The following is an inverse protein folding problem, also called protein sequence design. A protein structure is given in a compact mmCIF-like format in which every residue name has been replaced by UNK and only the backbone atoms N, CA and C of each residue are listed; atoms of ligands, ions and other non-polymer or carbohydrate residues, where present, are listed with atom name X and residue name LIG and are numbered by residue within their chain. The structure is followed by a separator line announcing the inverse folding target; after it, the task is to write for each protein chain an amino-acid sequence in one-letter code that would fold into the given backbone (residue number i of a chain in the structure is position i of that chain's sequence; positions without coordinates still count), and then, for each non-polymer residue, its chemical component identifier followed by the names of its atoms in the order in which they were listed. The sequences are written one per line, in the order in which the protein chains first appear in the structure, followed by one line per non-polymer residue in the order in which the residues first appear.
data_IF_685290880432
#
_entry.id   IF_685290880432
#
_cell.length_a   1.000
_cell.length_b   1.000
_cell.length_c   1.000
_cell.angle_alpha   90.00
_cell.angle_beta   90.00
_cell.angle_gamma   90.00
#
_symmetry.space_group_name_H-M   'P 1'
#
loop_
_entity.id
_entity.type
_entity.pdbx_description
1 polymer ?
#
# COMPACT_ATOMS: atom_id res chain seq x y z
N UNK A 1 7.79 -5.71 1.51
CA UNK A 1 8.50 -6.66 2.45
C UNK A 1 9.76 -5.01 2.52
N UNK A 2 9.69 -4.61 1.52
CA UNK A 2 10.71 -3.57 1.53
C UNK A 2 10.68 -2.36 2.54
N UNK A 3 8.88 -2.00 2.77
CA UNK A 3 9.11 -0.71 3.93
C UNK A 3 9.07 -1.28 5.66
N UNK A 4 8.84 -2.65 5.37
CA UNK A 4 9.31 -2.93 6.69
C UNK A 4 10.66 -3.77 6.98
N UNK A 5 11.62 -3.50 5.90
CA UNK A 5 13.14 -3.98 5.86
C UNK A 5 12.85 -5.32 6.27
N UNK A 6 12.57 -6.24 5.61
CA UNK A 6 11.97 -7.94 5.04
C UNK A 6 11.94 -7.82 3.91
N UNK A 7 12.95 -7.17 3.25
CA UNK A 7 13.06 -7.81 1.75
C UNK A 7 14.27 -7.85 1.69
N UNK A 8 14.20 -9.55 0.53
CA UNK A 8 15.37 -10.06 0.29
C UNK A 8 15.67 -9.52 -1.09
N UNK A 9 16.67 -9.81 -1.62
CA UNK A 9 17.13 -9.22 -3.12
C UNK A 9 16.47 -9.68 -3.97
N UNK A 10 14.58 -11.13 -3.77
CA UNK A 10 13.96 -11.24 -4.69
C UNK A 10 13.08 -10.40 -4.44
N UNK A 11 12.35 -9.24 -3.46
CA UNK A 11 11.21 -9.04 -3.30
C UNK A 11 10.48 -7.97 -3.99
N UNK A 12 9.47 -7.49 -4.76
CA UNK A 12 8.81 -6.86 -5.45
C UNK A 12 8.57 -5.88 -4.43
N UNK A 13 8.68 -4.71 -4.77
CA UNK A 13 8.71 -3.53 -4.38
C UNK A 13 6.68 -2.63 -4.62
N UNK A 14 6.33 -3.09 -3.58
CA UNK A 14 4.75 -2.79 -3.60
C UNK A 14 4.93 -1.25 -3.63
N UNK A 15 3.79 -0.29 -4.50
CA UNK A 15 3.16 1.14 -4.72
C UNK A 15 2.38 1.18 -4.56
N UNK A 16 1.43 2.40 -3.91
CA UNK A 16 0.77 2.51 -4.16
C UNK A 16 0.59 4.05 -4.43
N UNK A 17 0.08 4.30 -5.75
CA UNK A 17 0.14 5.59 -6.53
C UNK A 17 -1.24 6.81 -6.38
N UNK A 18 -1.46 7.46 -5.82
CA UNK A 18 -2.85 8.05 -6.23
C UNK A 18 -2.62 9.68 -6.73
N UNK A 19 -2.97 9.12 -7.49
CA UNK A 19 -3.44 10.87 -8.96
C UNK A 19 -4.61 11.48 -9.16
N UNK A 20 -4.98 12.56 -9.72
CA UNK A 20 -5.73 13.31 -10.08
C UNK A 20 -5.53 13.23 -11.43
N UNK A 21 -7.33 13.01 -11.93
CA UNK A 21 -7.28 13.46 -13.59
C UNK A 21 -6.45 12.19 -14.55
N UNK A 22 -6.76 10.76 -13.40
CA UNK A 22 -6.15 9.52 -14.10
C UNK A 22 -7.24 9.26 -15.34
N UNK A 23 -6.10 8.22 -16.56
CA UNK A 23 -7.18 7.88 -16.94
C UNK A 23 -8.66 6.86 -16.22
N UNK A 24 -9.63 6.89 -16.60
CA UNK A 24 -10.30 5.60 -16.34
C UNK A 24 -9.85 4.48 -16.42
N UNK A 25 -9.40 4.16 -17.78
CA UNK A 25 -9.02 2.62 -17.87
C UNK A 25 -7.93 1.99 -16.82
N UNK A 26 -7.69 0.88 -16.69
CA UNK A 26 -7.36 0.74 -15.86
C UNK A 26 -5.61 0.13 -16.85
N UNK A 27 -5.69 -0.26 -17.73
CA UNK A 27 -4.60 -0.77 -18.94
C UNK A 27 -3.78 0.54 -18.95
N UNK A 28 -4.92 2.15 -19.48
CA UNK A 28 -4.04 3.01 -19.73
C UNK A 28 -3.27 3.95 -18.76
N UNK A 29 -3.78 3.51 -17.18
CA UNK A 29 -2.87 3.75 -16.30
C UNK A 29 -1.49 3.17 -15.80
N UNK A 30 -1.01 1.53 -16.57
CA UNK A 30 -0.24 0.88 -16.41
C UNK A 30 0.49 1.06 -17.33
N UNK A 31 0.10 1.83 -18.84
CA UNK A 31 0.98 2.79 -19.56
C UNK A 31 1.66 3.47 -19.36
N UNK A 32 1.10 4.64 -18.37
CA UNK A 32 1.51 5.73 -17.91
C UNK A 32 2.59 5.29 -17.12
N UNK A 33 2.30 4.41 -16.08
CA UNK A 33 3.71 3.77 -15.50
C UNK A 33 4.56 3.16 -15.75
N UNK A 34 4.40 2.51 -17.08
CA UNK A 34 5.74 1.75 -17.39
C UNK A 34 5.97 3.06 -18.20
N UNK A 35 5.87 3.87 -19.04
CA UNK A 35 6.52 5.27 -19.19
C UNK A 35 7.71 6.03 -18.25
N UNK A 36 6.97 5.69 -16.70
CA UNK A 36 7.14 6.32 -16.03
C UNK A 36 8.89 5.27 -15.30
N UNK A 37 8.31 4.34 -14.94
CA UNK A 37 9.06 3.12 -14.93
C UNK A 37 10.40 3.37 -15.92
N UNK A 38 10.05 3.44 -17.07
CA UNK A 38 11.26 3.23 -18.23
C UNK A 38 12.20 4.34 -18.02
N UNK A 39 11.83 5.24 -17.38
CA UNK A 39 12.95 6.48 -17.27
C UNK A 39 13.86 6.18 -16.44
N UNK A 40 13.89 4.91 -15.45
CA UNK A 40 14.74 4.80 -14.37
C UNK A 40 15.49 2.82 -14.86
N UNK A 41 15.16 2.97 -16.28
CA UNK A 41 15.55 1.36 -16.45
C UNK A 41 16.70 1.29 -16.43
N UNK A 42 17.78 2.17 -16.64
CA UNK A 42 19.43 2.11 -16.47
C UNK A 42 19.59 1.63 -15.07
N UNK A 43 18.81 2.32 -14.22
CA UNK A 43 18.97 2.16 -12.63
C UNK A 43 18.71 1.40 -12.39
N UNK A 44 17.43 1.00 -12.81
CA UNK A 44 17.06 -0.86 -12.15
C UNK A 44 17.87 -2.06 -13.02
N UNK A 45 18.91 -1.94 -14.17
CA UNK A 45 19.45 -2.78 -14.72
C UNK A 45 21.15 -2.97 -13.75
N UNK A 46 21.53 -1.54 -13.49
CA UNK A 46 22.46 -1.74 -12.59
C UNK A 46 22.13 -2.26 -11.22
N UNK A 47 21.33 -2.65 -10.43
CA UNK A 47 20.85 -3.12 -9.52
C UNK A 47 20.22 -4.59 -9.63
N UNK A 48 19.93 -5.02 -11.00
CA UNK A 48 19.88 -5.94 -11.30
C UNK A 48 21.30 -7.28 -11.43
N UNK A 49 22.17 -6.23 -12.15
CA UNK A 49 23.21 -6.77 -12.23
C UNK A 49 24.38 -7.11 -10.74
N UNK A 50 23.85 -6.22 -9.86
CA UNK A 50 24.51 -6.20 -8.21
C UNK A 50 23.68 -7.64 -7.66
N UNK A 51 22.88 -7.84 -8.51
CA UNK A 51 21.83 -8.91 -7.75
C UNK A 51 20.48 -8.71 -7.35
N UNK A 52 19.81 -7.50 -7.16
CA UNK A 52 18.33 -7.18 -7.01
C UNK A 52 17.70 -7.07 -7.67
N UNK A 53 16.91 -8.43 -8.25
CA UNK A 53 15.99 -8.97 -8.90
C UNK A 53 14.69 -8.40 -8.17
N UNK A 54 13.96 -7.57 -8.81
CA UNK A 54 12.82 -7.14 -8.20
C UNK A 54 12.01 -6.42 -9.87
N UNK A 55 10.63 -6.15 -9.28
CA UNK A 55 9.74 -5.59 -9.67
C UNK A 55 9.23 -4.49 -9.11
N UNK A 56 8.21 -4.05 -10.12
CA UNK A 56 7.24 -2.91 -9.31
C UNK A 56 5.81 -3.59 -9.28
N UNK A 57 5.01 -3.80 -8.50
CA UNK A 57 3.94 -3.77 -8.11
C UNK A 57 2.70 -2.42 -7.90
N UNK A 58 2.49 -1.41 -8.90
CA UNK A 58 1.75 -0.81 -8.96
C UNK A 58 0.41 -0.79 -8.39
N UNK A 59 0.04 -0.06 -7.29
CA UNK A 59 -2.03 -0.17 -7.38
C UNK A 59 -2.23 1.28 -7.36
N UNK A 60 -2.42 1.60 -8.83
CA UNK A 60 -2.84 3.19 -9.28
C UNK A 60 -4.40 3.70 -8.99
N UNK A 61 -4.33 4.36 -7.79
CA UNK A 61 -5.99 5.05 -7.49
C UNK A 61 -6.43 6.52 -7.95
N UNK A 62 -6.98 6.71 -8.35
CA UNK A 62 -7.99 8.52 -8.21
C UNK A 62 -7.71 8.90 -7.00
N UNK A 63 -7.54 10.02 -6.85
CA UNK A 63 -8.11 10.88 -5.19
C UNK A 63 -9.44 9.99 -4.50
N UNK A 64 -10.60 9.88 -5.43
CA UNK A 64 -11.57 9.58 -4.96
C UNK A 64 -11.89 8.13 -4.60
N UNK A 65 -10.91 7.00 -5.57
CA UNK A 65 -10.44 5.76 -5.16
C UNK A 65 -10.37 5.80 -3.99
N UNK A 66 -9.16 6.60 -3.83
CA UNK A 66 -8.07 6.00 -2.91
C UNK A 66 -8.86 6.53 -1.11
N UNK A 67 -9.93 7.92 -1.19
CA UNK A 67 -10.52 7.40 -0.21
C UNK A 67 -11.34 6.53 0.38
N UNK A 68 -11.62 5.00 -0.83
CA UNK A 68 -12.55 4.23 0.30
C UNK A 68 -11.41 3.17 0.47
N UNK A 69 -11.41 2.93 1.88
CA UNK A 69 -11.06 1.71 2.80
C UNK A 69 -11.12 0.74 1.84
N UNK A 70 -9.14 0.16 1.83
CA UNK A 70 -9.28 -1.31 1.06
C UNK A 70 -8.56 -2.42 2.45
N UNK A 71 -8.86 -3.07 2.43
CA UNK A 71 -7.95 -4.19 3.25
C UNK A 71 -6.54 -3.94 2.97
N UNK A 72 -5.73 -3.73 2.17
CA UNK A 72 -4.45 -3.46 2.07
C UNK A 72 -4.01 -2.39 2.78
N UNK A 73 -4.86 -1.07 3.19
CA UNK A 73 -4.57 0.01 4.27
C UNK A 73 -4.66 -0.35 5.60
N UNK A 74 -5.09 -1.24 5.80
CA UNK A 74 -4.72 -1.79 7.42
C UNK A 74 -3.00 -2.25 7.57
N UNK A 75 -2.52 -2.83 6.89
CA UNK A 75 -1.00 -2.91 6.63
C UNK A 75 -0.46 -1.73 6.46
N UNK A 76 -0.65 -1.31 5.50
CA UNK A 76 0.01 0.50 5.40
C UNK A 76 0.08 0.81 6.29
N UNK A 77 -1.11 1.24 7.63
CA UNK A 77 -1.34 1.99 8.51
C UNK A 77 0.25 1.57 9.34
N UNK A 78 0.50 0.71 9.40
CA UNK A 78 1.63 0.23 10.33
C UNK A 78 3.09 -0.11 9.41
N UNK A 79 3.22 -0.37 8.08
CA UNK A 79 4.11 -0.98 7.27
C UNK A 79 4.51 0.44 6.01
N UNK A 80 3.82 1.48 6.02
CA UNK A 80 4.21 2.11 4.50
C UNK A 80 5.07 3.05 5.09
N UNK A 81 5.85 3.22 4.07
CA UNK A 81 6.78 4.57 4.07
C UNK A 81 6.17 5.08 2.58
N UNK A 82 6.15 6.52 3.10
CA UNK A 82 5.54 7.46 2.76
C UNK A 82 6.85 8.35 1.65
N UNK A 83 6.58 7.96 0.32
CA UNK A 83 7.80 8.81 -0.42
C UNK A 83 7.53 9.71 -1.18
N UNK A 84 6.47 10.49 -0.74
CA UNK A 84 5.98 10.88 -1.73
C UNK A 84 4.34 11.51 -1.46
N UNK A 85 3.60 12.46 -0.58
CA UNK A 85 2.10 13.34 -0.54
C UNK A 85 2.22 14.78 -0.64
N UNK A 86 1.08 15.00 -1.56
CA UNK A 86 0.73 16.37 -1.63
C UNK A 86 -0.21 16.92 -0.63
N UNK A 87 -0.25 17.75 0.01
CA UNK A 87 -0.99 18.29 0.79
C UNK A 87 -1.16 17.03 2.45
N UNK A 88 -0.76 15.65 2.35
CA UNK A 88 -0.38 15.09 3.06
C UNK A 88 -2.11 14.36 2.75
N UNK A 89 -2.32 14.23 1.72
CA UNK A 89 -3.44 13.75 1.18
C UNK A 89 -3.29 12.04 1.52
N UNK A 90 -2.65 11.13 1.32
CA UNK A 90 -2.77 10.15 1.48
C UNK A 90 -2.24 9.67 3.31
N UNK A 91 -1.22 9.83 3.50
CA UNK A 91 -1.13 10.08 5.15
C UNK A 91 -2.21 10.55 5.78
N UNK A 92 -2.54 11.50 5.54
CA UNK A 92 -4.18 11.98 6.35
C UNK A 92 -4.93 10.92 6.47
N UNK A 93 -5.88 9.76 4.88
CA UNK A 93 -6.48 8.76 5.23
C UNK A 93 -5.95 7.40 5.89
N UNK A 94 -4.17 7.39 5.98
CA UNK A 94 -3.81 6.21 6.71
C UNK A 94 -4.06 6.75 8.70
N UNK A 95 -4.01 8.17 8.68
CA UNK A 95 -3.88 8.71 10.05
C UNK A 95 -5.46 8.69 10.44
N UNK A 96 -6.79 9.09 9.46
CA UNK A 96 -7.77 8.45 10.33
C UNK A 96 -8.31 7.11 10.31
N UNK A 97 -7.73 6.40 9.71
CA UNK A 97 -7.92 4.78 9.82
C UNK A 97 -7.14 4.67 10.83
N UNK A 98 -5.79 4.61 10.99
CA UNK A 98 -5.14 4.07 12.14
C UNK A 98 -5.57 4.89 13.73
N UNK A 99 -6.59 6.34 14.05
CA UNK A 99 -7.18 6.54 14.43
C UNK A 99 -8.71 5.71 14.77
N UNK A 100 -8.94 5.63 13.87
CA UNK A 100 -10.61 4.54 14.08
C UNK A 100 -9.90 2.99 14.58
N UNK A 101 -8.77 2.42 14.14
CA UNK A 101 -8.47 1.21 14.77
C UNK A 101 -7.72 1.18 16.02
N UNK A 102 -7.33 2.39 16.50
CA UNK A 102 -7.42 2.50 17.96
C UNK A 102 -8.74 2.74 18.78
N UNK A 103 -9.30 3.42 17.96
CA UNK A 103 -10.66 3.52 18.89
C UNK A 103 -11.32 2.15 19.46
N UNK A 104 -11.40 1.39 18.10
CA UNK A 104 -11.93 -0.32 17.71
C UNK A 104 -10.90 -1.14 18.75
N UNK A 105 -9.66 -0.46 19.29
CA UNK A 105 -9.11 -1.85 19.53
C UNK A 105 -8.89 -2.94 19.25
N UNK A 106 -8.10 -2.15 17.63
CA UNK A 106 -7.86 -3.42 16.97
C UNK A 106 -6.44 -3.69 16.84
N UNK A 107 -6.44 -5.09 16.65
CA UNK A 107 -4.77 -5.33 16.98
C UNK A 107 -4.19 -5.88 15.62
N UNK A 108 -2.96 -6.81 15.18
CA UNK A 108 -2.21 -6.80 14.13
C UNK A 108 -1.93 -8.54 14.93
N UNK A 109 -2.74 -9.90 14.82
CA UNK A 109 -1.22 -11.14 15.31
C UNK A 109 -1.34 -11.65 14.38
N UNK A 110 0.36 -12.14 14.68
CA UNK A 110 0.73 -13.54 14.17
C UNK A 110 0.38 -14.71 14.21
N UNK A 111 -0.22 -15.63 13.45
CA UNK A 111 -0.76 -16.70 13.71
C UNK A 111 -0.02 -18.04 12.49
N UNK A 112 0.96 -18.34 13.41
CA UNK A 112 2.11 -19.21 12.73
C UNK A 112 2.43 -18.41 11.64
N UNK A 113 2.44 -18.78 10.42
CA UNK A 113 3.30 -17.78 9.49
C UNK A 113 2.44 -16.48 8.48
N UNK A 114 0.98 -16.44 9.07
CA UNK A 114 0.23 -15.19 8.47
C UNK A 114 -0.38 -14.03 9.39
N UNK A 115 -0.16 -12.86 8.88
CA UNK A 115 -0.72 -11.54 9.78
C UNK A 115 -2.12 -12.05 9.79
N UNK A 116 -2.79 -11.59 10.61
CA UNK A 116 -4.28 -11.87 11.24
C UNK A 116 -4.74 -10.23 11.42
N UNK A 117 -5.51 -9.41 11.23
CA UNK A 117 -6.26 -8.27 11.65
C UNK A 117 -7.37 -8.96 12.61
N UNK A 118 -7.55 -8.19 14.01
CA UNK A 118 -8.38 -8.39 15.15
C UNK A 118 -8.86 -6.77 14.81
N UNK A 119 -10.21 -6.37 14.57
CA UNK A 119 -10.89 -5.26 14.18
C UNK A 119 -11.56 -4.20 15.50
N UNK A 120 -12.04 -5.60 16.09
CA UNK A 120 -12.33 -5.37 17.01
C UNK A 120 -12.67 -6.55 18.47
N UNK A 121 -11.74 -6.47 19.38
CA UNK A 121 -12.14 -7.54 20.69
C UNK A 121 -13.22 -7.93 20.78
N UNK A 122 -14.14 -7.11 21.29
CA UNK A 122 -15.73 -7.73 21.97
C UNK A 122 -16.60 -7.43 20.62
N UNK A 123 -16.39 -7.79 19.39
CA UNK A 123 -17.32 -7.95 18.42
C UNK A 123 -18.33 -9.17 18.90
N UNK A 124 -19.63 -9.31 18.73
CA UNK A 124 -20.65 -9.70 18.04
C UNK A 124 -20.79 -10.37 16.92
N UNK A 125 -21.38 -11.91 16.89
CA UNK A 125 -21.62 -12.31 15.69
C UNK A 125 -22.80 -11.46 14.51
N UNK A 126 -22.76 -11.53 13.36
CA UNK A 126 -23.74 -10.77 12.56
C UNK A 126 -22.71 -9.09 12.91
N UNK A 127 -22.53 -8.44 13.65
CA UNK A 127 -21.93 -7.33 14.08
C UNK A 127 -21.22 -6.56 12.86
N UNK A 128 -21.81 -5.39 12.20
CA UNK A 128 -21.22 -4.60 10.74
C UNK A 128 -19.99 -3.62 11.42
N UNK A 129 -18.61 -3.99 11.25
CA UNK A 129 -18.16 -2.87 11.59
C UNK A 129 -17.38 -2.01 10.85
N UNK A 130 -17.70 -1.03 10.83
CA UNK A 130 -16.89 -0.01 10.15
C UNK A 130 -15.79 1.06 10.38
N UNK A 131 -15.03 0.63 9.02
CA UNK A 131 -13.68 1.72 9.26
C UNK A 131 -13.62 2.61 8.66
#
# INVERSE_FOLDING_TARGET
SVARGEARRDSDVDLVIVGRNLPKSKFKRLELFEDAESSIEDLVNELWVRGYHFDFSPIILSVEEARRHRPLYLDLVLDAVIVFDRDSFFAGILDGLAARLRELGAERRLVGKRWYWVLKKSYRFGEVIEL
#
